data_IF_486218326562
#
_entry.id   IF_486218326562
#
_cell.length_a   1.000
_cell.length_b   1.000
_cell.length_c   1.000
_cell.angle_alpha   90.00
_cell.angle_beta   90.00
_cell.angle_gamma   90.00
#
_symmetry.space_group_name_H-M   'P 1'
#
loop_
_entity.id
_entity.type
_entity.pdbx_description
1 polymer ?
#
# COMPACT_ATOMS: atom_id res chain seq x y z
N UNK A 1 -2.07 -9.25 7.62
CA UNK A 1 -1.80 -10.61 7.61
C UNK A 1 -1.74 -11.36 6.19
N UNK A 2 -0.56 -12.14 6.50
CA UNK A 2 -0.40 -12.54 5.00
C UNK A 2 -2.03 -13.45 4.24
N UNK A 3 -2.13 -13.16 2.95
CA UNK A 3 -3.11 -13.40 2.34
C UNK A 3 -5.03 -12.22 2.18
N UNK A 4 -4.24 -11.58 3.41
CA UNK A 4 -5.45 -10.34 3.81
C UNK A 4 -5.19 -9.29 2.62
N UNK A 5 -6.33 -8.46 2.10
CA UNK A 5 -6.46 -6.77 1.71
C UNK A 5 -6.39 -5.67 2.71
N UNK A 6 -5.79 -4.66 2.65
CA UNK A 6 -5.59 -3.62 3.43
C UNK A 6 -5.98 -2.58 2.53
N UNK A 7 -6.44 -1.13 2.99
CA UNK A 7 -6.91 0.02 2.07
C UNK A 7 -6.48 1.07 3.22
N UNK A 8 -5.63 1.68 2.21
CA UNK A 8 -5.58 3.42 2.66
C UNK A 8 -6.25 4.62 2.53
N UNK A 9 -6.68 5.15 2.64
CA UNK A 9 -7.60 6.22 2.78
C UNK A 9 -7.16 7.76 3.11
N UNK A 10 -7.44 8.78 1.98
CA UNK A 10 -7.20 9.65 2.64
C UNK A 10 -7.82 10.96 1.43
N UNK A 11 -7.88 12.35 1.65
CA UNK A 11 -7.87 13.03 0.60
C UNK A 11 -6.66 12.95 0.40
N UNK A 12 -6.57 13.54 -1.72
CA UNK A 12 -5.79 14.03 -2.09
C UNK A 12 -4.34 14.94 -1.47
N UNK A 13 -3.29 14.52 -1.58
CA UNK A 13 -1.77 15.41 -1.19
C UNK A 13 -1.42 14.96 0.47
N UNK A 14 -2.29 14.10 1.36
CA UNK A 14 -2.52 13.52 2.65
C UNK A 14 -1.09 12.53 3.01
N UNK A 15 -0.57 11.98 1.62
CA UNK A 15 0.24 10.73 1.97
C UNK A 15 0.12 9.67 1.93
N UNK A 16 -1.16 9.10 1.26
CA UNK A 16 -1.24 7.91 0.47
C UNK A 16 -0.22 7.01 0.36
N UNK A 17 0.67 7.98 -0.54
CA UNK A 17 1.54 6.99 -1.38
C UNK A 17 2.69 6.48 -0.54
N UNK A 18 3.13 7.62 0.33
CA UNK A 18 3.97 7.52 1.53
C UNK A 18 3.84 6.32 2.58
N UNK A 19 2.60 5.96 2.82
CA UNK A 19 1.98 5.26 3.78
C UNK A 19 1.77 3.51 3.26
N UNK A 20 1.89 3.75 2.08
CA UNK A 20 1.51 2.10 0.86
C UNK A 20 3.27 1.87 0.51
N UNK A 21 4.29 2.64 0.40
CA UNK A 21 5.65 2.58 0.19
C UNK A 21 6.16 2.26 1.42
N UNK A 22 5.82 2.40 2.62
CA UNK A 22 6.54 2.33 3.55
C UNK A 22 6.01 0.55 4.26
N UNK A 23 4.75 0.19 3.67
CA UNK A 23 4.10 -0.72 3.75
C UNK A 23 4.81 -2.03 2.86
N UNK A 24 5.13 -1.45 1.73
CA UNK A 24 6.42 -2.05 0.96
C UNK A 24 7.75 -2.17 0.94
N UNK A 25 8.05 -1.22 1.50
CA UNK A 25 9.14 -1.14 2.16
C UNK A 25 9.44 -2.61 3.36
N UNK A 26 8.67 -2.73 4.24
CA UNK A 26 8.83 -3.50 5.33
C UNK A 26 9.02 -4.95 4.44
N UNK A 27 8.15 -5.26 3.54
CA UNK A 27 8.23 -6.29 2.61
C UNK A 27 9.91 -6.59 1.84
N UNK A 28 10.41 -5.35 1.32
CA UNK A 28 11.87 -5.46 1.16
C UNK A 28 12.83 -5.44 2.02
N UNK A 29 12.68 -5.13 3.30
CA UNK A 29 13.77 -5.28 4.38
C UNK A 29 13.57 -6.36 4.84
N UNK A 30 13.15 -7.02 4.54
CA UNK A 30 12.98 -8.89 4.73
C UNK A 30 13.10 -9.46 3.78
N UNK A 31 13.98 -8.75 2.69
CA UNK A 31 14.29 -9.66 1.53
C UNK A 31 13.66 -10.35 0.78
N UNK A 32 12.07 -10.12 0.47
CA UNK A 32 11.17 -10.31 0.04
C UNK A 32 10.64 -9.58 -0.98
N UNK A 33 10.26 -10.38 -1.90
CA UNK A 33 9.61 -9.76 -3.66
C UNK A 33 8.68 -8.87 -3.32
N UNK A 34 8.17 -7.70 -4.21
CA UNK A 34 7.45 -6.68 -4.21
C UNK A 34 6.78 -6.08 -5.30
N UNK A 35 5.48 -6.30 -5.48
CA UNK A 35 5.03 -5.18 -6.39
C UNK A 35 4.65 -4.67 -6.17
N UNK A 36 4.70 -3.56 -6.94
CA UNK A 36 4.04 -1.91 -6.90
C UNK A 36 3.45 -1.67 -7.92
N UNK A 37 2.37 -1.86 -8.13
CA UNK A 37 1.03 -1.58 -9.27
C UNK A 37 1.00 -0.20 -9.01
N UNK A 38 1.05 1.13 -10.19
CA UNK A 38 0.38 2.42 -9.76
C UNK A 38 -0.23 2.62 -11.03
N UNK A 39 -1.54 3.22 -11.30
CA UNK A 39 -2.34 3.40 -11.79
C UNK A 39 -2.12 5.18 -12.48
N UNK A 40 -1.66 5.87 -11.70
CA UNK A 40 -1.71 7.37 -11.87
C UNK A 40 -0.31 8.08 -12.05
N UNK A 41 1.02 7.08 -11.44
CA UNK A 41 2.22 7.69 -11.43
C UNK A 41 3.08 7.15 -12.47
N UNK A 42 3.85 7.88 -12.87
CA UNK A 42 5.08 7.25 -14.08
C UNK A 42 6.10 6.42 -12.65
N UNK A 43 6.58 5.46 -13.74
CA UNK A 43 7.67 4.53 -12.70
C UNK A 43 8.94 5.62 -11.79
N UNK A 44 9.54 6.27 -12.60
CA UNK A 44 10.23 7.30 -11.88
C UNK A 44 9.76 7.80 -10.49
N UNK A 45 9.04 8.07 -10.46
CA UNK A 45 7.73 8.81 -9.09
C UNK A 45 7.72 7.98 -8.13
N UNK A 46 7.09 6.79 -8.98
CA UNK A 46 7.33 5.40 -7.90
C UNK A 46 8.91 5.31 -7.21
N UNK A 47 9.78 5.27 -7.74
CA UNK A 47 11.18 4.77 -7.61
C UNK A 47 11.73 6.27 -6.59
N UNK A 48 11.30 7.51 -7.24
CA UNK A 48 11.83 8.10 -5.96
C UNK A 48 11.15 8.52 -4.20
N UNK A 49 9.81 7.76 -4.80
CA UNK A 49 9.21 7.30 -3.32
C UNK A 49 9.81 6.39 -2.38
N UNK A 50 10.37 5.28 -3.19
CA UNK A 50 11.23 4.56 -2.39
C UNK A 50 12.25 4.89 -1.96
N UNK A 51 13.36 5.49 -2.95
CA UNK A 51 14.44 6.11 -2.55
C UNK A 51 14.22 7.28 -1.40
N UNK A 52 13.49 7.85 -1.58
CA UNK A 52 12.90 8.49 -0.15
C UNK A 52 13.08 8.28 1.10
N UNK A 53 12.26 7.25 1.18
CA UNK A 53 11.87 6.87 2.33
C UNK A 53 12.77 5.51 2.67
N UNK A 54 13.39 5.34 1.89
CA UNK A 54 14.43 3.97 2.28
C UNK A 54 15.39 5.18 2.86
N UNK A 55 16.12 6.17 2.40
CA UNK A 55 16.91 7.11 2.86
C UNK A 55 16.45 7.45 4.82
N UNK A 56 15.61 8.30 4.51
CA UNK A 56 14.92 8.05 5.91
C UNK A 56 14.75 7.31 7.02
N UNK A 57 14.70 6.27 6.59
CA UNK A 57 14.63 4.50 7.65
C UNK A 57 16.06 4.41 7.42
N UNK A 58 16.90 4.03 6.41
CA UNK A 58 18.59 4.17 6.91
C UNK A 58 18.75 4.71 7.81
N UNK A 59 18.37 6.44 7.92
CA UNK A 59 19.20 7.34 8.71
C UNK A 59 19.03 6.98 10.84
N UNK A 60 17.27 6.72 10.44
CA UNK A 60 17.01 6.38 12.23
C UNK A 60 16.94 5.35 12.31
N UNK A 61 17.14 4.36 11.41
CA UNK A 61 17.91 2.99 11.98
C UNK A 61 19.27 2.98 11.81
N UNK A 62 19.93 3.55 11.55
CA UNK A 62 21.51 3.22 11.63
C UNK A 62 21.57 1.87 10.63
N UNK A 63 21.27 1.68 9.42
CA UNK A 63 21.30 0.32 9.05
C UNK A 63 22.88 0.09 8.57
N UNK A 64 23.19 -0.52 8.75
CA UNK A 64 24.98 -1.26 8.41
C UNK A 64 24.28 -2.02 7.31
N UNK A 65 25.75 -1.55 6.08
CA UNK A 65 25.74 -1.84 4.88
C UNK A 65 24.54 -1.33 3.96
N UNK A 66 24.26 0.01 4.28
CA UNK A 66 22.64 0.60 3.59
C UNK A 66 22.87 0.86 2.08
N UNK A 67 24.36 0.43 1.80
CA UNK A 67 24.56 0.26 -0.19
C UNK A 67 23.94 -1.36 -0.41
N UNK A 68 24.12 -2.17 -0.16
CA UNK A 68 24.15 -3.21 0.05
C UNK A 68 22.57 -3.66 -0.21
N UNK A 69 21.86 -2.91 1.25
CA UNK A 69 19.97 -3.09 1.37
C UNK A 69 19.38 -2.64 0.45
N UNK A 70 20.14 -1.72 -0.05
CA UNK A 70 19.83 -0.35 -1.28
C UNK A 70 19.64 -1.31 -2.73
N UNK A 71 20.64 -2.22 -2.94
CA UNK A 71 20.76 -3.30 -3.94
C UNK A 71 19.59 -3.97 -4.09
N UNK A 72 19.99 -4.82 -2.83
CA UNK A 72 19.04 -5.68 -2.85
C UNK A 72 17.19 -5.44 -2.64
N UNK A 73 17.35 -3.83 -2.15
CA UNK A 73 15.45 -3.33 -2.85
C UNK A 73 15.18 -3.12 -4.36
N UNK A 74 16.26 -2.98 -4.71
CA UNK A 74 15.90 -2.77 -5.93
C UNK A 74 16.01 -4.05 -6.86
N UNK A 75 16.45 -5.03 -6.75
CA UNK A 75 16.43 -6.15 -7.41
C UNK A 75 15.13 -6.83 -6.67
N UNK A 76 14.58 -6.58 -5.66
CA UNK A 76 13.34 -7.19 -5.14
C UNK A 76 11.90 -6.40 -5.34
N UNK A 77 12.33 -5.20 -5.88
CA UNK A 77 10.97 -4.72 -6.34
C UNK A 77 10.77 -4.55 -7.89
N UNK A 78 9.25 -4.89 -8.07
CA UNK A 78 9.13 -4.66 -9.57
C UNK A 78 8.12 -3.25 -9.52
N UNK A 79 7.80 -2.56 -10.23
CA UNK A 79 6.78 -1.53 -10.84
C UNK A 79 6.44 -2.27 -11.65
N UNK A 80 4.96 -1.64 -11.82
CA UNK A 80 4.02 -1.93 -12.51
C UNK A 80 3.29 -0.93 -12.79
N UNK A 81 3.08 -0.27 -14.08
CA UNK A 81 2.17 1.13 -14.25
C UNK A 81 1.06 0.57 -15.51
N UNK A 82 -0.09 0.45 -15.09
CA UNK A 82 -1.21 0.48 -15.99
C UNK A 82 -1.83 2.06 -15.87
N UNK A 83 -2.69 2.14 -17.38
CA UNK A 83 -2.88 3.20 -17.65
C UNK A 83 -4.51 3.54 -16.74
N UNK A 84 -5.00 4.58 -16.39
CA UNK A 84 -6.20 4.80 -15.55
C UNK A 84 -7.21 4.55 -16.31
N UNK A 85 -7.58 5.07 -17.84
CA UNK A 85 -8.78 4.79 -18.18
C UNK A 85 -9.77 3.24 -18.44
N UNK A 86 -8.89 2.61 -18.02
CA UNK A 86 -8.87 1.24 -17.68
C UNK A 86 -8.46 0.11 -16.53
N UNK A 87 -8.99 0.28 -15.52
CA UNK A 87 -8.20 -0.16 -13.88
C UNK A 87 -9.48 -1.36 -14.27
N UNK A 88 -8.03 -2.62 -14.49
CA UNK A 88 -8.61 -3.68 -14.95
C UNK A 88 -7.75 -4.14 -13.42
N UNK A 89 -8.41 -5.01 -12.52
CA UNK A 89 -7.75 -5.71 -11.37
C UNK A 89 -7.53 -7.15 -11.86
N UNK A 90 -8.12 -7.78 -12.73
CA UNK A 90 -8.04 -8.88 -13.21
C UNK A 90 -6.83 -9.05 -14.03
N UNK A 91 -6.20 -8.07 -15.21
CA UNK A 91 -4.99 -7.42 -15.85
C UNK A 91 -3.63 -7.58 -14.34
N UNK A 92 -3.79 -7.13 -13.32
CA UNK A 92 -2.96 -7.31 -12.43
C UNK A 92 -2.52 -8.21 -11.67
N UNK A 93 -3.91 -9.15 -11.07
CA UNK A 93 -3.89 -10.85 -10.82
C UNK A 93 -2.70 -11.60 -12.10
N UNK A 94 -3.57 -11.40 -13.48
CA UNK A 94 -2.77 -12.13 -14.69
C UNK A 94 -1.33 -11.84 -14.67
N UNK A 95 -0.65 -10.73 -14.34
CA UNK A 95 0.45 -10.56 -14.61
C UNK A 95 1.13 -10.83 -13.25
N UNK A 96 0.32 -10.82 -12.01
CA UNK A 96 0.97 -11.62 -11.02
C UNK A 96 1.38 -13.39 -11.09
N UNK A 97 0.33 -13.76 -11.59
CA UNK A 97 0.30 -15.46 -12.41
C UNK A 97 1.59 -15.39 -13.09
N UNK A 98 1.69 -14.79 -14.18
CA UNK A 98 3.28 -14.66 -14.79
C UNK A 98 4.12 -14.25 -14.36
N UNK A 99 4.44 -13.49 -13.14
CA UNK A 99 5.32 -13.41 -12.33
C UNK A 99 5.69 -14.58 -11.65
N UNK A 100 4.62 -15.11 -11.13
CA UNK A 100 4.73 -16.75 -10.56
C UNK A 100 5.22 -17.46 -11.43
N UNK A 101 4.83 -17.67 -12.29
CA UNK A 101 5.03 -18.73 -13.85
C UNK A 101 6.31 -18.66 -13.63
N UNK A 102 6.61 -17.75 -13.89
CA UNK A 102 8.69 -17.29 -14.19
C UNK A 102 9.28 -17.37 -12.81
N UNK A 103 9.11 -18.05 -11.97
CA UNK A 103 9.67 -18.72 -10.60
C UNK A 103 9.97 -17.24 -9.08
N UNK A 104 8.85 -16.03 -9.64
CA UNK A 104 9.10 -15.35 -8.95
C UNK A 104 8.00 -15.43 -7.58
N UNK A 105 8.29 -15.90 -5.98
CA UNK A 105 7.70 -15.68 -5.00
C UNK A 105 7.29 -14.65 -4.49
N UNK A 106 6.34 -13.76 -5.36
CA UNK A 106 5.65 -12.23 -4.76
C UNK A 106 4.81 -12.55 -3.32
N UNK A 107 5.59 -11.56 -2.23
CA UNK A 107 5.20 -11.65 -0.88
C UNK A 107 4.30 -10.44 -0.69
N UNK A 108 4.30 -9.40 -1.10
CA UNK A 108 3.68 -8.20 -1.00
C UNK A 108 3.28 -7.19 -2.42
N UNK A 109 2.02 -7.09 -2.05
CA UNK A 109 1.61 -6.05 -3.62
C UNK A 109 1.21 -5.19 -2.92
N UNK A 110 1.75 -4.01 -3.30
CA UNK A 110 1.13 -2.25 -3.18
C UNK A 110 0.14 -1.97 -4.75
N UNK A 111 -1.01 -1.61 -4.57
CA UNK A 111 -1.84 -1.29 -5.53
C UNK A 111 -2.20 0.32 -5.22
N UNK A 112 -1.11 1.46 -5.85
CA UNK A 112 -1.76 2.71 -5.09
C UNK A 112 -2.65 3.17 -6.29
N UNK A 113 -3.65 4.77 -5.89
CA UNK A 113 -4.72 5.42 -6.14
C UNK A 113 -6.07 4.70 -7.23
N UNK A 114 -6.24 3.97 -6.05
CA UNK A 114 -7.47 3.30 -7.04
C UNK A 114 -8.79 3.69 -6.87
N UNK A 115 -9.77 4.00 -7.95
CA UNK A 115 -10.25 4.78 -7.95
C UNK A 115 -11.96 3.41 -7.91
N UNK A 116 -11.99 3.07 -6.83
CA UNK A 116 -12.80 2.53 -6.26
C UNK A 116 -14.63 2.12 -6.94
N UNK A 117 -14.80 3.47 -7.46
CA UNK A 117 -16.03 3.64 -7.70
C UNK A 117 -16.27 2.79 -9.44
N UNK A 118 -15.53 2.67 -9.95
CA UNK A 118 -14.92 2.08 -11.46
C UNK A 118 -14.75 0.33 -11.18
N UNK A 119 -14.39 0.23 -9.72
CA UNK A 119 -14.39 -1.39 -9.33
C UNK A 119 -15.24 -2.29 -8.72
N UNK A 120 -15.37 -3.36 -10.17
CA UNK A 120 -16.50 -4.57 -9.93
C UNK A 120 -16.48 -4.99 -8.33
N UNK A 121 -17.07 -6.06 -7.82
CA UNK A 121 -16.90 -6.71 -6.78
C UNK A 121 -16.24 -7.67 -7.14
N UNK A 122 -16.77 -8.44 -8.18
CA UNK A 122 -15.85 -9.59 -8.97
C UNK A 122 -14.26 -9.39 -9.09
N UNK A 123 -14.04 -8.15 -9.56
CA UNK A 123 -12.51 -8.32 -9.80
C UNK A 123 -12.07 -8.02 -8.15
N UNK A 124 -12.57 -7.31 -7.98
CA UNK A 124 -11.63 -7.11 -6.03
C UNK A 124 -12.05 -8.79 -5.49
N UNK A 125 -12.86 -9.58 -5.69
CA UNK A 125 -12.66 -10.46 -5.29
C UNK A 125 -12.01 -11.95 -5.85
N UNK A 126 -11.15 -11.59 -7.20
CA UNK A 126 -10.10 -12.26 -7.83
C UNK A 126 -9.10 -11.96 -7.20
N UNK A 127 -8.89 -10.53 -6.55
CA UNK A 127 -7.67 -10.02 -5.84
C UNK A 127 -7.36 -10.94 -4.62
N UNK A 128 -8.59 -11.02 -4.12
CA UNK A 128 -8.83 -11.50 -2.58
C UNK A 128 -8.18 -12.79 -2.75
N UNK A 129 -9.01 -13.83 -3.51
CA UNK A 129 -8.73 -15.17 -3.72
C UNK A 129 -7.24 -15.16 -4.13
N UNK A 130 -6.80 -14.72 -5.00
CA UNK A 130 -5.13 -14.49 -5.03
C UNK A 130 -4.56 -14.61 -4.42
N UNK A 131 -4.16 -13.06 -3.05
CA UNK A 131 -4.27 -13.20 -1.93
C UNK A 131 -4.20 -13.91 -1.34
N UNK A 132 -4.90 -14.93 -0.74
CA UNK A 132 -5.26 -15.50 0.19
C UNK A 132 -4.58 -16.88 -0.29
N UNK A 133 -4.74 -16.88 -1.71
CA UNK A 133 -3.90 -18.53 -2.16
C UNK A 133 -2.83 -18.47 -2.16
N UNK A 134 -1.73 -17.18 -2.39
CA UNK A 134 -0.25 -17.37 -2.40
C UNK A 134 0.35 -16.55 -1.16
N UNK A 135 -0.81 -16.24 -0.27
CA UNK A 135 -0.26 -16.11 0.95
C UNK A 135 0.29 -14.11 1.00
N UNK A 136 -0.04 -13.67 -0.16
CA UNK A 136 0.59 -12.03 -0.73
C UNK A 136 -0.68 -11.40 -0.09
N UNK A 137 0.21 -10.07 1.09
CA UNK A 137 0.07 -9.57 1.63
C UNK A 137 -0.74 -8.16 0.19
N UNK A 138 -1.66 -7.91 0.38
CA UNK A 138 -2.16 -6.62 -1.20
C UNK A 138 -2.97 -5.33 0.06
N UNK A 139 -2.23 -4.34 -0.27
CA UNK A 139 -2.35 -3.12 0.00
C UNK A 139 -2.40 -2.25 -0.93
N UNK A 140 -4.05 -1.36 -0.85
CA UNK A 140 -4.78 -0.32 -1.85
C UNK A 140 -4.42 0.45 -0.98
N UNK A 141 -4.38 1.97 -1.75
CA UNK A 141 -4.76 3.17 -1.62
C UNK A 141 -5.94 3.75 -2.33
N UNK A 142 -6.59 4.44 -1.73
CA UNK A 142 -8.11 5.27 -2.56
C UNK A 142 -8.12 6.97 -2.27
N UNK A 143 -8.63 7.51 -3.07
CA UNK A 143 -9.06 8.93 -2.52
C UNK A 143 -10.65 8.90 -2.00
N UNK A 144 -10.40 9.07 -0.62
CA UNK A 144 -11.65 9.08 -0.02
C UNK A 144 -12.18 10.87 0.47
N UNK A 145 -13.15 11.38 0.18
CA UNK A 145 -13.68 12.70 0.93
C UNK A 145 -14.03 12.93 2.55
N UNK A 146 -14.50 12.04 2.73
CA UNK A 146 -15.09 11.68 4.21
C UNK A 146 -14.06 11.00 5.26
N UNK A 147 -14.34 11.03 5.89
CA UNK A 147 -13.33 9.96 6.88
C UNK A 147 -13.71 8.97 8.02
N UNK A 148 -15.22 8.34 7.60
CA UNK A 148 -15.75 7.23 7.74
C UNK A 148 -15.35 6.10 7.41
N UNK A 149 -15.66 4.90 7.71
CA UNK A 149 -15.60 3.42 7.55
C UNK A 149 -16.46 3.59 6.29
N UNK A 150 -17.66 4.04 6.31
CA UNK A 150 -18.57 3.78 5.29
C UNK A 150 -17.70 4.87 3.81
N UNK A 151 -17.09 5.88 4.03
CA UNK A 151 -16.51 6.66 3.00
C UNK A 151 -15.18 5.89 2.29
N UNK A 152 -14.89 5.15 3.19
CA UNK A 152 -13.43 4.89 2.23
C UNK A 152 -13.42 3.75 1.03
N UNK A 153 -14.53 2.66 0.72
CA UNK A 153 -15.00 2.70 -0.64
C UNK A 153 -16.29 1.79 -0.61
N UNK A 154 -16.79 1.89 -1.78
CA UNK A 154 -18.70 1.41 -1.95
C UNK A 154 -18.92 0.30 -0.85
N UNK A 155 -20.20 0.30 -0.17
CA UNK A 155 -20.28 -0.77 0.95
C UNK A 155 -19.81 -2.61 0.22
N UNK A 156 -20.71 -2.42 -0.68
CA UNK A 156 -20.53 -4.00 -1.28
C UNK A 156 -18.77 -4.62 -0.78
N UNK A 157 -17.84 -3.41 -1.42
CA UNK A 157 -16.54 -3.72 -1.17
C UNK A 157 -16.08 -3.55 0.03
N UNK A 158 -16.17 -3.33 0.95
CA UNK A 158 -15.39 -3.05 2.62
C UNK A 158 -15.36 -4.24 3.35
N UNK A 159 -16.10 -5.24 3.25
CA UNK A 159 -15.74 -6.66 3.68
C UNK A 159 -15.06 -7.29 3.02
N UNK A 160 -14.26 -7.30 2.07
CA UNK A 160 -13.07 -7.67 1.37
C UNK A 160 -11.73 -7.12 2.36
N UNK A 161 -11.56 -6.00 2.84
CA UNK A 161 -10.75 -5.36 3.49
C UNK A 161 -10.56 -5.57 4.67
N UNK A 162 -9.44 -6.23 5.54
CA UNK A 162 -9.22 -6.52 6.55
C UNK A 162 -8.42 -5.57 7.79
N UNK A 163 -8.09 -4.66 6.83
CA UNK A 163 -7.66 -3.26 7.50
C UNK A 163 -8.06 -1.94 6.47
N UNK A 164 -8.25 -0.43 7.71
CA UNK A 164 -8.71 0.09 6.63
C UNK A 164 -8.23 1.56 7.63
N UNK A 165 -7.35 1.78 6.76
CA UNK A 165 -6.44 2.57 7.53
C UNK A 165 -6.82 4.15 6.63
N UNK A 166 -7.30 5.65 7.50
CA UNK A 166 -7.64 6.66 6.93
C UNK A 166 -6.56 7.99 7.13
N UNK A 167 -6.41 8.39 6.51
CA UNK A 167 -5.57 9.47 6.55
C UNK A 167 -6.21 10.51 6.93
N UNK A 168 -5.98 11.91 7.73
CA UNK A 168 -6.39 13.12 8.18
C UNK A 168 -5.74 14.34 8.17
N UNK A 169 -5.99 15.39 8.22
CA UNK A 169 -5.26 16.62 8.74
C UNK A 169 -5.74 17.61 9.71
N UNK A 170 -4.85 17.17 10.67
CA UNK A 170 -5.49 17.86 12.18
C UNK A 170 -4.58 18.89 12.23
N UNK A 171 -5.11 19.97 12.64
CA UNK A 171 -3.41 21.36 12.79
C UNK A 171 -2.05 21.03 12.31
N UNK A 172 -2.54 20.83 11.17
CA UNK A 172 -1.50 20.84 10.18
C UNK A 172 -0.57 19.33 10.48
N UNK A 173 -1.22 18.62 11.07
CA UNK A 173 -0.49 17.12 11.07
C UNK A 173 -1.11 16.16 10.38
N UNK A 174 -0.88 15.55 9.25
CA UNK A 174 -1.43 14.20 9.34
C UNK A 174 -1.70 12.94 10.08
N UNK A 175 -2.90 12.73 10.87
CA UNK A 175 -2.97 11.57 11.67
C UNK A 175 -3.29 10.61 10.49
N UNK A 176 -3.26 9.39 11.49
CA UNK A 176 -3.78 7.91 10.84
C UNK A 176 -4.68 7.46 11.91
N UNK A 177 -5.87 6.91 11.60
CA UNK A 177 -6.90 6.54 11.73
C UNK A 177 -7.27 5.04 11.70
N UNK A 178 -7.36 3.80 12.30
CA UNK A 178 -7.63 2.43 12.09
C UNK A 178 -8.69 2.62 12.07
N UNK A 179 -9.79 2.86 10.69
CA UNK A 179 -11.02 2.36 11.06
C UNK A 179 -11.84 1.38 10.70
N UNK A 180 -10.68 0.48 10.43
CA UNK A 180 -10.89 -1.39 10.95
C UNK A 180 -10.05 -1.79 11.28
N UNK A 181 -9.83 -2.85 11.88
CA UNK A 181 -8.79 -4.18 11.96
C UNK A 181 -9.39 -5.43 12.44
N UNK A 182 -9.58 -6.24 11.38
CA UNK A 182 -10.29 -7.64 11.59
C UNK A 182 -11.66 -7.09 11.84
N UNK A 183 -12.26 -7.27 12.86
CA UNK A 183 -13.73 -7.45 13.72
C UNK A 183 -13.96 -6.06 14.32
N UNK A 184 -12.51 -4.95 14.17
CA UNK A 184 -13.04 -4.27 15.48
C UNK A 184 -12.79 -3.07 14.65
N UNK A 185 -13.52 -1.63 14.72
CA UNK A 185 -13.68 -0.71 14.00
C UNK A 185 -13.20 0.57 15.05
N UNK A 186 -13.17 1.87 14.30
CA UNK A 186 -12.65 2.81 15.15
C UNK A 186 -11.52 2.51 15.97
N UNK A 187 -10.31 2.17 15.61
CA UNK A 187 -9.55 2.38 16.69
C UNK A 187 -8.94 2.97 17.23
N UNK A 188 -8.25 3.50 18.20
CA UNK A 188 -7.68 4.84 18.70
C UNK A 188 -6.24 4.35 18.13
N UNK A 189 -5.73 5.88 17.76
CA UNK A 189 -4.30 5.15 17.39
C UNK A 189 -3.50 6.60 17.67
N UNK A 190 -2.57 6.49 18.32
CA UNK A 190 -1.65 8.04 18.53
C UNK A 190 -0.72 7.99 16.77
N UNK A 191 -0.83 7.37 16.08
CA UNK A 191 0.15 7.17 15.11
C UNK A 191 0.21 8.44 14.25
N UNK A 192 0.97 9.32 13.64
CA UNK A 192 0.57 10.45 12.70
C UNK A 192 2.23 9.95 11.16
N UNK A 193 2.18 10.49 10.24
CA UNK A 193 3.01 11.22 9.31
C UNK A 193 3.70 12.44 10.22
N UNK A 194 5.29 12.25 10.13
CA UNK A 194 6.00 12.87 10.32
C UNK A 194 6.07 14.01 9.35
N UNK A 195 6.25 15.41 9.40
CA UNK A 195 5.77 15.83 8.47
C UNK A 195 7.15 16.10 7.29
N UNK A 196 8.25 16.13 7.81
CA UNK A 196 9.54 16.35 7.48
C UNK A 196 10.24 14.96 6.37
N UNK A 197 9.71 13.99 7.33
CA UNK A 197 10.50 12.56 6.63
C UNK A 197 9.75 11.74 6.21
N UNK A 198 7.62 12.09 6.06
CA UNK A 198 6.78 11.44 5.62
C UNK A 198 7.00 9.97 6.68
N UNK A 199 7.68 9.42 7.42
CA UNK A 199 7.72 8.26 8.12
C UNK A 199 6.74 7.96 8.80
N UNK A 200 6.06 6.96 9.30
CA UNK A 200 4.81 7.06 10.19
C UNK A 200 5.72 6.93 11.39
N UNK A 201 4.75 7.80 12.45
CA UNK A 201 5.41 7.91 14.31
C UNK A 201 4.22 7.90 14.67
N UNK A 202 4.67 7.07 15.95
CA UNK A 202 3.77 7.36 16.98
C UNK A 202 4.32 8.74 18.25
N UNK A 203 3.59 9.57 18.52
CA UNK A 203 3.26 10.22 19.78
C UNK A 203 3.57 9.42 20.66
N UNK A 204 5.00 9.19 21.62
CA UNK A 204 5.07 9.28 22.96
C UNK A 204 4.88 10.76 23.51
#
# INVERSE_FOLDING_TARGET
KAGELGLVTAKKGLGKTSVLVQFGMDTLLNGKQLVHVSFNQHSENVISWYDGIYNEISKKKAIANAADVKEQILRNRTILNFNQDNISLEKVVNTLNALKAGGTAVAGVVIDDVDFSKVKEADLQTVASYAKATKTKIWFSSTSAGDKLEDSAPKALLPYFSAVIHLSSKNSVTQLSILKMGKNTDIETTLKLDSKTLLITNNK
#
